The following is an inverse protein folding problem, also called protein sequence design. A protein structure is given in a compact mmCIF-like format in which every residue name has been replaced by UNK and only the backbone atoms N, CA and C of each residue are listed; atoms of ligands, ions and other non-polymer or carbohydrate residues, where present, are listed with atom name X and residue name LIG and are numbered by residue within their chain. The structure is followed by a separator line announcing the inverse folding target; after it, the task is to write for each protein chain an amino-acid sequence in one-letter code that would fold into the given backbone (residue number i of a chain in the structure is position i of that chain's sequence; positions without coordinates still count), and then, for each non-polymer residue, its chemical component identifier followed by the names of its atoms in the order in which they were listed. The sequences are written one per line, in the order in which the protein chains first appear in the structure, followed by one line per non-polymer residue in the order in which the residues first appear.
data_IF_024834400864
#
_entry.id   IF_024834400864
#
_cell.length_a   1.000
_cell.length_b   1.000
_cell.length_c   1.000
_cell.angle_alpha   90.00
_cell.angle_beta   90.00
_cell.angle_gamma   90.00
#
_symmetry.space_group_name_H-M   'P 1'
#
loop_
_entity.id
_entity.type
_entity.pdbx_description
1 polymer ?
#
# COMPACT_ATOMS: atom_id res chain seq x y z
N UNK A 1 -17.49 17.38 -14.17
CA UNK A 1 -16.70 18.22 -13.43
C UNK A 1 -15.65 17.86 -12.30
N UNK A 2 -16.75 16.82 -10.54
CA UNK A 2 -16.09 16.73 -9.57
C UNK A 2 -15.45 15.28 -9.96
N UNK A 3 -15.65 14.57 -10.79
CA UNK A 3 -14.65 13.33 -10.90
C UNK A 3 -13.15 13.03 -11.12
N UNK A 4 -13.47 14.44 -12.65
CA UNK A 4 -11.77 15.26 -13.32
C UNK A 4 -11.05 15.75 -11.99
N UNK A 5 -11.66 16.64 -10.86
CA UNK A 5 -11.08 16.86 -9.95
C UNK A 5 -10.38 16.09 -9.13
N UNK A 6 -11.11 14.91 -8.92
CA UNK A 6 -10.94 13.86 -7.75
C UNK A 6 -9.61 12.96 -8.00
N UNK A 7 -9.61 12.70 -9.91
CA UNK A 7 -8.58 12.17 -10.07
C UNK A 7 -6.97 12.74 -10.38
N UNK A 8 -7.11 14.38 -10.39
CA UNK A 8 -6.13 15.23 -10.48
C UNK A 8 -5.99 15.16 -9.22
N UNK A 9 -6.69 15.46 -7.81
CA UNK A 9 -5.94 15.06 -6.43
C UNK A 9 -5.72 14.32 -6.28
N UNK A 10 -6.21 12.91 -6.71
CA UNK A 10 -5.07 11.55 -6.34
C UNK A 10 -3.74 11.32 -7.00
N UNK A 11 -3.29 11.91 -8.62
CA UNK A 11 -2.48 12.41 -9.28
C UNK A 11 -1.34 12.95 -8.60
N UNK A 12 -1.99 14.43 -8.14
CA UNK A 12 -1.08 14.92 -6.97
C UNK A 12 -0.34 14.11 -6.20
N UNK A 13 -1.54 14.03 -5.13
CA UNK A 13 -0.80 12.96 -4.17
C UNK A 13 0.04 11.84 -4.58
N UNK A 14 -0.37 10.79 -5.10
CA UNK A 14 0.66 10.00 -5.64
C UNK A 14 2.03 10.38 -6.00
N UNK A 15 1.79 11.61 -6.90
CA UNK A 15 2.87 12.52 -7.32
C UNK A 15 3.99 12.95 -5.92
N UNK A 16 3.22 13.79 -5.19
CA UNK A 16 3.96 13.81 -3.83
C UNK A 16 4.71 13.08 -2.75
N UNK A 17 3.49 11.61 -2.86
CA UNK A 17 4.41 10.34 -2.12
C UNK A 17 5.61 10.10 -3.11
N UNK A 18 5.71 10.02 -4.17
CA UNK A 18 7.07 9.75 -4.47
C UNK A 18 8.28 10.73 -4.48
N UNK A 19 8.14 12.06 -4.25
CA UNK A 19 8.64 13.15 -4.33
C UNK A 19 9.26 13.32 -3.13
N UNK A 20 8.47 13.02 -1.72
CA UNK A 20 8.70 12.82 -0.05
C UNK A 20 9.48 11.57 0.06
N UNK A 21 9.63 10.08 -0.60
CA UNK A 21 10.87 9.37 -0.49
C UNK A 21 11.75 10.04 -1.54
N UNK A 22 11.96 9.94 -2.17
CA UNK A 22 12.75 10.53 -3.02
C UNK A 22 13.66 11.94 -2.24
N UNK A 23 13.15 12.85 -1.82
CA UNK A 23 13.64 13.69 -0.95
C UNK A 23 14.27 13.57 0.60
N UNK A 24 13.62 12.42 0.96
CA UNK A 24 14.17 12.10 2.36
C UNK A 24 15.34 11.26 2.40
N UNK A 25 15.50 10.46 1.06
CA UNK A 25 16.46 8.98 1.13
C UNK A 25 17.55 9.68 -0.28
N UNK A 26 17.24 10.96 -1.07
CA UNK A 26 18.29 10.74 -2.09
C UNK A 26 19.70 10.98 -1.65
N UNK A 27 20.22 11.31 -0.08
CA UNK A 27 21.49 11.21 0.19
C UNK A 27 22.10 10.00 0.95
N UNK A 28 20.81 8.90 1.21
CA UNK A 28 20.61 7.79 2.29
C UNK A 28 21.15 6.48 1.78
N UNK A 29 22.36 6.36 1.99
CA UNK A 29 23.02 4.88 1.23
C UNK A 29 22.21 3.61 1.64
N UNK A 30 21.29 3.58 2.30
CA UNK A 30 20.83 2.49 2.73
C UNK A 30 19.85 2.12 1.79
N UNK A 31 18.42 3.11 1.99
CA UNK A 31 17.57 2.59 1.20
C UNK A 31 17.40 3.63 0.21
N UNK A 32 18.13 4.59 -0.61
CA UNK A 32 18.12 4.90 -1.95
C UNK A 32 18.95 3.84 -2.89
N UNK A 33 19.13 2.98 -2.63
CA UNK A 33 19.94 1.43 -3.84
C UNK A 33 18.33 1.13 -4.34
N UNK A 34 17.04 0.88 -3.08
CA UNK A 34 16.01 0.24 -3.47
C UNK A 34 14.52 1.18 -3.51
N UNK A 35 15.06 2.12 -3.56
CA UNK A 35 13.65 3.14 -3.86
C UNK A 35 12.60 2.88 -4.85
N UNK A 36 13.70 2.78 -5.88
CA UNK A 36 13.02 2.49 -7.00
C UNK A 36 11.91 0.84 -7.06
N UNK A 37 12.82 0.39 -6.15
CA UNK A 37 11.55 -1.27 -5.94
C UNK A 37 10.43 -1.22 -4.95
N UNK A 38 10.82 -0.30 -3.86
CA UNK A 38 9.59 0.33 -3.29
C UNK A 38 8.54 0.93 -3.74
N UNK A 39 9.01 2.01 -4.92
CA UNK A 39 7.59 2.89 -5.94
C UNK A 39 6.85 1.55 -6.71
N UNK A 40 8.25 0.60 -7.44
CA UNK A 40 7.58 -0.34 -8.40
C UNK A 40 6.33 -1.15 -7.91
N UNK A 41 6.66 -1.35 -6.15
CA UNK A 41 6.05 -2.76 -5.37
C UNK A 41 4.27 -1.64 -5.02
N UNK A 42 4.60 -0.19 -4.75
CA UNK A 42 3.13 0.63 -4.33
C UNK A 42 2.71 0.24 -5.05
N UNK A 43 3.01 1.24 -6.35
CA UNK A 43 2.45 1.12 -7.72
C UNK A 43 1.66 0.36 -8.17
N UNK A 44 2.54 -0.82 -8.52
CA UNK A 44 1.81 -1.61 -8.81
C UNK A 44 0.48 -2.43 -8.03
N UNK A 45 0.81 -2.40 -6.96
CA UNK A 45 -0.18 -3.13 -5.82
C UNK A 45 -1.43 -1.75 -6.01
N UNK A 46 -1.15 -0.88 -5.91
CA UNK A 46 -2.26 0.16 -6.20
C UNK A 46 -3.27 -0.06 -7.34
N UNK A 47 -2.45 -0.05 -8.88
CA UNK A 47 -3.10 -0.31 -9.50
C UNK A 47 -3.49 -1.51 -10.02
N UNK A 48 -3.00 -3.12 -9.60
CA UNK A 48 -4.15 -4.35 -9.16
C UNK A 48 -5.08 -3.90 -8.11
N UNK A 49 -5.16 -3.47 -7.29
CA UNK A 49 -6.10 -2.71 -5.97
C UNK A 49 -7.44 -1.97 -6.62
N UNK A 50 -6.72 -1.31 -7.78
CA UNK A 50 -7.96 -0.28 -8.35
C UNK A 50 -8.73 -1.54 -9.41
N UNK A 51 -7.98 -1.96 -10.32
CA UNK A 51 -8.80 -3.07 -10.85
C UNK A 51 -9.39 -3.97 -10.57
N UNK A 52 -8.62 -4.64 -9.05
CA UNK A 52 -10.22 -5.60 -8.58
C UNK A 52 -11.31 -5.21 -7.99
N UNK A 53 -10.99 -3.71 -7.51
CA UNK A 53 -11.86 -3.35 -7.01
C UNK A 53 -13.43 -2.81 -7.97
N UNK A 54 -12.83 -2.21 -9.56
CA UNK A 54 -13.57 -1.95 -10.04
C UNK A 54 -14.32 -3.27 -10.76
N UNK A 55 -13.25 -4.73 -10.87
CA UNK A 55 -13.84 -5.94 -11.57
C UNK A 55 -14.68 -6.71 -10.72
N UNK A 56 -14.65 -6.75 -9.60
CA UNK A 56 -14.77 -7.55 -8.51
C UNK A 56 -16.01 -7.05 -7.56
N UNK A 57 -17.04 -7.88 -7.04
CA UNK A 57 -17.58 -7.43 -5.79
C UNK A 57 -17.07 -7.47 -4.19
N UNK A 58 -17.70 -6.81 -3.31
CA UNK A 58 -17.07 -6.74 -2.05
C UNK A 58 -16.75 -7.71 -1.71
N UNK A 59 -17.57 -8.86 -1.47
CA UNK A 59 -17.86 -10.59 -1.02
C UNK A 59 -16.46 -10.95 -1.29
N UNK A 60 -16.33 -10.93 -2.21
CA UNK A 60 -14.74 -11.70 -3.40
C UNK A 60 -13.55 -10.80 -2.90
N UNK A 61 -13.94 -9.83 -2.68
CA UNK A 61 -12.19 -9.05 -2.14
C UNK A 61 -12.05 -9.25 -0.29
N UNK A 62 -13.16 -9.65 0.10
CA UNK A 62 -12.85 -10.20 1.52
C UNK A 62 -12.33 -11.15 1.76
N UNK A 63 -12.90 -12.32 0.65
CA UNK A 63 -12.13 -14.04 0.33
C UNK A 63 -10.71 -13.53 0.11
N UNK A 64 -10.75 -13.02 -1.28
CA UNK A 64 -9.39 -12.81 -1.18
C UNK A 64 -8.21 -12.30 -0.75
N UNK A 65 -9.00 -11.89 0.71
CA UNK A 65 -8.16 -10.60 1.81
C UNK A 65 -7.76 -11.89 2.74
N UNK A 66 -8.82 -12.51 2.96
CA UNK A 66 -8.42 -13.99 4.10
C UNK A 66 -7.87 -14.98 2.93
N UNK A 67 -7.68 -14.98 1.55
CA UNK A 67 -6.35 -15.66 1.33
C UNK A 67 -4.84 -15.34 1.25
N UNK A 68 -4.89 -14.02 1.41
CA UNK A 68 -3.95 -13.25 1.37
C UNK A 68 -3.23 -12.98 2.96
N UNK A 69 -4.03 -12.98 3.54
CA UNK A 69 -3.42 -12.97 4.92
C UNK A 69 -3.02 -14.25 5.71
N UNK A 70 -3.84 -15.29 4.94
CA UNK A 70 -3.30 -16.21 5.73
C UNK A 70 -2.05 -17.04 4.83
N UNK A 71 -1.98 -16.77 3.79
CA UNK A 71 -0.39 -16.93 2.62
C UNK A 71 0.10 -16.16 3.31
N UNK A 72 0.26 -14.84 3.43
CA UNK A 72 1.03 -13.79 3.89
C UNK A 72 1.88 -14.70 4.89
N UNK A 73 0.89 -14.58 6.56
CA UNK A 73 1.42 -15.21 7.82
C UNK A 73 2.18 -16.51 7.78
N UNK A 74 1.58 -17.11 7.38
CA UNK A 74 2.22 -18.87 7.29
C UNK A 74 3.83 -18.18 5.68
N UNK A 75 3.64 -17.52 4.38
CA UNK A 75 5.23 -17.50 4.19
C UNK A 75 5.95 -16.46 4.80
N UNK A 76 5.41 -15.51 5.58
CA UNK A 76 6.75 -14.49 5.84
C UNK A 76 7.45 -15.43 7.08
N UNK A 77 6.57 -16.05 8.03
CA UNK A 77 7.72 -16.93 8.88
C UNK A 77 8.40 -18.03 8.17
N UNK A 78 8.02 -18.71 7.24
CA UNK A 78 8.43 -19.37 6.02
C UNK A 78 9.92 -19.02 5.35
N UNK A 79 9.53 -17.62 5.26
CA UNK A 79 10.79 -16.61 4.29
C UNK A 79 12.04 -16.42 5.45
N UNK A 80 11.17 -15.83 6.95
CA UNK A 80 12.16 -15.61 7.72
C UNK A 80 13.26 -16.92 7.86
N UNK A 81 12.72 -17.76 8.00
CA UNK A 81 13.43 -18.99 8.07
C UNK A 81 13.97 -19.42 7.50
N UNK A 82 14.12 -19.24 6.08
CA UNK A 82 15.13 -19.23 4.81
C UNK A 82 15.80 -18.60 4.89
N UNK A 83 15.63 -17.13 5.23
CA UNK A 83 16.43 -15.92 5.39
C UNK A 83 17.79 -16.19 6.27
N UNK A 84 17.21 -16.41 6.96
CA UNK A 84 18.10 -16.59 8.47
C UNK A 84 18.91 -17.74 7.80
N UNK A 85 18.83 -18.98 7.76
CA UNK A 85 19.43 -20.39 7.06
C UNK A 85 20.67 -19.76 5.73
N UNK A 86 20.29 -18.71 5.34
CA UNK A 86 21.27 -18.30 4.22
C UNK A 86 20.92 -19.52 3.01
N UNK A 87 19.71 -20.22 2.62
CA UNK A 87 19.70 -21.28 1.75
C UNK A 87 19.21 -20.53 0.64
N UNK A 88 18.35 -19.49 0.00
CA UNK A 88 17.61 -18.81 -0.49
C UNK A 88 18.41 -18.12 -1.44
N UNK A 89 18.43 -18.36 -2.63
CA UNK A 89 19.38 -17.41 -3.51
C UNK A 89 18.48 -16.29 -4.10
N UNK A 90 16.49 -16.08 -3.91
CA UNK A 90 16.01 -15.79 -4.69
C UNK A 90 14.93 -14.86 -3.06
N UNK A 91 15.91 -14.75 -2.46
CA UNK A 91 15.49 -13.94 -1.16
C UNK A 91 14.38 -12.29 -1.82
N UNK A 92 15.06 -11.50 -2.39
CA UNK A 92 14.44 -10.40 -2.71
C UNK A 92 12.83 -11.12 -3.32
N UNK A 93 12.82 -11.51 -4.19
CA UNK A 93 11.58 -11.98 -5.03
C UNK A 93 10.72 -12.08 -4.16
N UNK A 94 10.64 -13.01 -3.12
CA UNK A 94 9.88 -13.57 -1.53
C UNK A 94 9.53 -12.24 -0.86
N UNK A 95 10.57 -11.51 -0.74
CA UNK A 95 9.85 -10.58 0.16
C UNK A 95 9.35 -9.28 -0.56
N UNK A 96 9.32 -9.41 -2.41
CA UNK A 96 8.55 -8.21 -3.11
C UNK A 96 7.19 -8.69 -2.88
N UNK A 97 6.93 -9.84 -3.23
CA UNK A 97 5.36 -10.38 -3.17
C UNK A 97 4.90 -10.50 -1.54
N UNK A 98 5.53 -10.51 -0.50
CA UNK A 98 5.22 -10.14 1.12
C UNK A 98 4.61 -8.96 0.69
N UNK A 99 5.51 -7.93 0.50
CA UNK A 99 4.89 -6.68 0.44
C UNK A 99 4.20 -6.12 -0.24
N UNK A 100 3.91 -6.89 -1.30
CA UNK A 100 2.45 -6.77 -2.41
C UNK A 100 1.54 -7.26 -1.94
N UNK A 101 1.40 -8.59 -1.21
CA UNK A 101 0.53 -8.48 -0.79
C UNK A 101 -0.23 -8.11 0.83
N UNK A 102 0.49 -7.71 1.28
CA UNK A 102 0.45 -6.94 2.85
C UNK A 102 -0.37 -5.40 2.06
N UNK A 103 0.63 -5.39 1.33
CA UNK A 103 -0.73 -3.77 1.04
C UNK A 103 -1.71 -4.12 0.38
N UNK A 104 -2.07 -4.90 -0.52
CA UNK A 104 -3.24 -5.42 -0.88
C UNK A 104 -3.96 -5.50 0.10
N UNK A 105 -3.82 -6.61 0.73
CA UNK A 105 -4.92 -6.79 2.51
C UNK A 105 -5.15 -5.37 2.89
N UNK A 106 -4.32 -4.63 3.44
CA UNK A 106 -4.73 -3.16 4.13
C UNK A 106 -5.28 -2.20 3.12
N UNK A 107 -4.98 -2.53 1.80
CA UNK A 107 -6.40 -1.99 1.26
C UNK A 107 -7.33 -2.36 1.21
N UNK A 108 -7.89 -3.76 1.53
CA UNK A 108 -9.14 -4.25 1.67
C UNK A 108 -9.77 -3.97 3.06
N UNK A 109 -8.97 -4.14 4.17
CA UNK A 109 -9.15 -3.85 5.14
C UNK A 109 -9.89 -2.35 5.41
N UNK A 110 -8.86 -1.32 4.54
CA UNK A 110 -9.52 0.13 4.83
C UNK A 110 -10.78 0.45 4.21
N UNK A 111 -11.16 -0.17 2.93
CA UNK A 111 -12.84 -0.18 2.43
C UNK A 111 -13.43 -1.11 3.13
N UNK A 112 -13.02 -1.70 4.00
CA UNK A 112 -14.29 -2.37 4.98
C UNK A 112 -14.48 -1.56 5.99
N UNK A 113 -13.19 -0.81 6.58
CA UNK A 113 -13.33 0.12 7.54
C UNK A 113 -14.50 1.12 7.16
N UNK A 114 -14.03 1.65 5.99
CA UNK A 114 -14.63 3.17 5.40
C UNK A 114 -16.46 2.83 5.28
N UNK A 115 -16.53 1.24 4.97
CA UNK A 115 -17.67 1.01 4.62
C UNK A 115 -18.72 0.63 5.87
N UNK A 116 -18.02 0.64 7.08
CA UNK A 116 -18.77 -0.03 8.20
C UNK A 116 -18.40 1.17 8.96
N UNK A 117 -17.72 2.46 9.23
CA UNK A 117 -17.55 3.42 9.78
C UNK A 117 -18.88 4.43 10.11
N UNK A 118 -19.26 4.41 11.05
CA UNK A 118 -20.47 5.66 11.74
C UNK A 118 -20.21 6.72 10.69
N UNK A 119 -20.94 7.26 9.87
CA UNK A 119 -20.74 8.48 9.08
C UNK A 119 -20.59 9.86 10.08
N UNK A 120 -20.04 9.89 10.72
CA UNK A 120 -19.96 11.07 11.48
C UNK A 120 -18.75 11.87 10.86
N UNK A 121 -18.17 11.97 10.44
CA UNK A 121 -16.83 12.33 9.65
C UNK A 121 -17.10 12.58 7.95
N UNK A 122 -17.32 14.03 7.90
CA UNK A 122 -16.98 14.60 6.47
C UNK A 122 -18.21 14.61 5.29
N UNK A 123 -18.81 15.65 5.27
CA UNK A 123 -19.76 16.28 4.47
C UNK A 123 -18.82 16.83 3.38
N UNK A 124 -17.43 16.05 2.74
CA UNK A 124 -16.31 16.32 1.71
C UNK A 124 -16.62 14.96 0.39
N UNK A 125 -17.32 13.78 1.03
CA UNK A 125 -17.55 13.12 0.28
C UNK A 125 -18.62 12.00 0.71
N UNK A 126 -20.19 11.96 -0.29
CA UNK A 126 -21.09 10.90 0.21
C UNK A 126 -20.48 9.66 0.12
N UNK A 127 -20.80 9.02 1.16
CA UNK A 127 -19.50 7.79 1.49
C UNK A 127 -20.47 6.10 1.19
N UNK A 128 -21.56 6.39 0.16
CA UNK A 128 -22.23 5.13 -0.08
C UNK A 128 -21.99 5.04 -1.30
N UNK A 129 -21.31 5.99 -2.44
CA UNK A 129 -21.17 5.38 -3.80
C UNK A 129 -19.29 4.67 -4.17
N UNK A 130 -19.89 3.70 -4.63
CA UNK A 130 -18.97 2.62 -4.57
C UNK A 130 -17.05 3.35 -5.04
N UNK A 131 -17.52 4.39 -6.21
CA UNK A 131 -16.35 5.00 -6.18
C UNK A 131 -15.60 5.78 -5.38
N UNK A 132 -16.32 6.66 -4.52
CA UNK A 132 -16.28 7.45 -3.43
C UNK A 132 -15.29 7.32 -3.00
N UNK A 133 -15.71 5.68 -1.97
CA UNK A 133 -15.46 5.01 -1.52
C UNK A 133 -13.79 4.43 -1.82
N UNK A 134 -13.45 3.89 -2.95
CA UNK A 134 -12.43 3.88 -4.01
C UNK A 134 -11.08 4.75 -3.41
N UNK A 135 -11.65 6.42 -3.73
CA UNK A 135 -11.01 7.23 -3.76
C UNK A 135 -10.60 7.30 -2.33
N UNK A 136 -11.45 7.32 -1.66
CA UNK A 136 -11.01 7.47 0.07
C UNK A 136 -10.15 6.19 0.77
N UNK A 137 -9.81 5.24 -0.04
CA UNK A 137 -8.91 4.07 0.27
C UNK A 137 -7.47 4.54 -0.57
N UNK A 138 -7.88 4.92 -1.41
CA UNK A 138 -6.50 5.09 -1.81
C UNK A 138 -5.90 6.62 -1.57
N UNK A 139 -6.83 7.23 -0.96
CA UNK A 139 -6.48 8.89 -0.27
C UNK A 139 -5.47 8.20 0.77
N UNK A 140 -5.83 7.62 1.71
CA UNK A 140 -5.69 7.00 3.15
C UNK A 140 -4.28 6.07 2.93
N UNK A 141 -4.11 5.40 1.65
CA UNK A 141 -2.83 4.68 1.22
C UNK A 141 -1.85 5.30 0.99
N UNK A 142 -2.06 6.72 0.64
CA UNK A 142 -1.22 7.61 -0.09
C UNK A 142 -0.51 8.31 1.37
N UNK A 143 -1.31 8.64 2.12
CA UNK A 143 -1.02 9.04 3.51
C UNK A 143 -0.39 8.18 4.02
N UNK A 144 -0.62 6.97 4.59
CA UNK A 144 -0.09 5.83 5.09
C UNK A 144 1.26 5.26 4.98
N UNK A 145 1.43 5.57 3.25
CA UNK A 145 2.49 5.30 2.66
C UNK A 145 3.58 6.27 2.58
N UNK A 146 3.38 7.58 3.00
CA UNK A 146 4.03 8.90 3.68
C UNK A 146 4.74 8.83 4.89
N UNK A 147 3.61 8.17 5.82
CA UNK A 147 3.82 7.92 7.02
C UNK A 147 4.97 7.04 7.17
N UNK A 148 5.25 5.91 6.18
CA UNK A 148 6.04 5.06 6.23
C UNK A 148 7.49 5.54 5.66
N UNK A 149 7.37 6.27 4.57
CA UNK A 149 8.66 6.86 4.29
C UNK A 149 9.59 7.88 5.80
N UNK A 150 8.64 8.45 6.48
CA UNK A 150 9.00 9.20 7.89
C UNK A 150 9.52 8.48 8.50
N UNK A 151 9.10 7.13 9.23
CA UNK A 151 9.17 5.96 10.14
C UNK A 151 10.55 5.67 9.83
N UNK A 152 10.24 4.73 8.32
CA UNK A 152 11.47 4.89 7.58
C UNK A 152 13.15 5.70 7.45
N UNK A 153 12.85 7.09 7.25
CA UNK A 153 13.75 8.47 7.53
C UNK A 153 14.43 8.04 9.25
N UNK A 154 13.21 8.10 10.38
CA UNK A 154 14.05 8.03 11.43
C UNK A 154 14.42 6.93 12.11
N UNK A 155 14.63 5.50 11.52
CA UNK A 155 14.87 4.49 11.93
C UNK A 155 16.17 4.39 11.06
N UNK A 156 16.58 5.13 9.22
CA UNK A 156 17.37 5.15 9.13
C UNK A 156 18.69 6.47 9.84
N UNK A 157 18.13 7.01 10.75
CA UNK A 157 18.92 8.05 11.45
C UNK A 157 19.58 7.27 12.09
N UNK A 158 19.37 5.69 13.09
CA UNK A 158 20.04 5.25 14.16
C UNK A 158 21.17 4.11 13.00
N UNK A 159 20.60 3.80 12.20
CA UNK A 159 21.47 2.95 11.23
C UNK A 159 22.68 3.37 10.39
N UNK A 160 22.82 4.66 10.09
CA UNK A 160 24.12 5.08 9.33
C UNK A 160 25.08 4.94 10.70
#
# INVERSE_FOLDING_TARGET
MMAVKKIINLAVLGLSTFLVWEVLFFANTLIKPILWEIHTIYTLTLSTYVFLFIRINDTYLDVLKVGLRVSFRVWLIIILAFVMQNRYKNQPLLLTFTFVFGYLEGLIDLNAWLKNSPQKESKLFNTDEKMNRLYKTLFYMHFIHILSALFAFVISLFLQ
#
